data_IF_694412366749
#
_entry.id   IF_694412366749
#
_cell.length_a   1.000
_cell.length_b   1.000
_cell.length_c   1.000
_cell.angle_alpha   90.00
_cell.angle_beta   90.00
_cell.angle_gamma   90.00
#
_symmetry.space_group_name_H-M   'P 1'
#
loop_
_entity.id
_entity.type
_entity.pdbx_description
1 polymer ?
#
# COMPACT_ATOMS: atom_id res chain seq x y z
N UNK A 1 -4.35 5.64 17.08
CA UNK A 1 -3.65 4.53 17.21
C UNK A 1 -3.11 4.25 16.03
N UNK A 2 -1.61 3.51 15.53
CA UNK A 2 -1.08 3.40 14.59
C UNK A 2 -1.05 2.05 14.14
N UNK A 3 -1.01 1.45 12.65
CA UNK A 3 -1.29 -0.26 13.36
C UNK A 3 -0.07 -0.98 13.22
N UNK A 4 1.32 -0.21 13.74
CA UNK A 4 2.43 -0.73 14.09
C UNK A 4 2.10 -1.37 15.79
N UNK A 5 1.69 -0.48 16.79
CA UNK A 5 1.12 -0.84 17.62
C UNK A 5 -0.51 -2.15 17.88
N UNK A 6 -0.76 -2.45 16.76
CA UNK A 6 -2.30 -3.33 16.90
C UNK A 6 -1.19 -4.83 16.96
N UNK A 7 -0.47 -4.78 16.42
CA UNK A 7 0.76 -6.52 16.42
C UNK A 7 1.39 -6.87 17.27
N UNK A 8 1.07 -7.79 18.15
CA UNK A 8 2.21 -8.29 19.25
C UNK A 8 3.85 -8.27 18.00
N UNK A 9 4.66 -8.26 19.12
CA UNK A 9 6.04 -8.38 18.55
C UNK A 9 6.33 -9.60 18.00
N UNK A 10 5.37 -11.01 18.65
CA UNK A 10 5.31 -12.14 18.29
C UNK A 10 4.64 -12.50 17.41
N UNK A 11 3.69 -12.14 17.20
CA UNK A 11 3.18 -12.08 15.77
C UNK A 11 3.69 -11.64 14.54
N UNK A 12 4.65 -10.34 14.19
CA UNK A 12 4.83 -10.09 13.25
C UNK A 12 5.99 -10.98 13.32
N UNK A 13 6.96 -11.26 13.91
CA UNK A 13 8.42 -12.42 14.21
C UNK A 13 7.90 -13.38 13.27
N UNK A 14 7.01 -14.13 13.75
CA UNK A 14 6.22 -15.40 13.31
C UNK A 14 6.31 -15.05 11.78
N UNK A 15 4.89 -14.10 11.18
CA UNK A 15 4.83 -14.25 10.63
C UNK A 15 5.92 -13.33 9.50
N UNK A 16 6.78 -12.80 9.57
CA UNK A 16 7.86 -12.80 8.90
C UNK A 16 8.99 -14.14 8.42
N UNK A 17 9.17 -15.33 9.60
CA UNK A 17 9.30 -16.27 9.99
C UNK A 17 8.78 -17.11 8.86
N UNK A 18 7.34 -17.00 8.45
CA UNK A 18 6.74 -18.07 7.59
C UNK A 18 6.42 -17.64 6.21
N UNK A 19 7.30 -16.14 6.07
CA UNK A 19 6.54 -15.81 4.61
C UNK A 19 7.74 -16.02 3.39
N UNK A 20 7.15 -17.03 2.72
CA UNK A 20 8.31 -17.48 2.07
C UNK A 20 9.58 -16.99 1.17
N UNK A 21 9.20 -15.66 0.53
CA UNK A 21 9.91 -14.33 -0.21
C UNK A 21 10.94 -13.55 1.05
N UNK A 22 10.66 -13.59 2.12
CA UNK A 22 10.89 -12.62 3.45
C UNK A 22 11.99 -13.83 4.15
N UNK A 23 11.50 -14.80 4.87
CA UNK A 23 12.37 -15.68 5.06
C UNK A 23 13.69 -16.22 5.23
N UNK A 24 13.91 -16.75 3.64
CA UNK A 24 15.44 -17.12 3.34
C UNK A 24 16.47 -15.96 3.40
N UNK A 25 15.99 -14.90 3.05
CA UNK A 25 16.75 -13.65 3.58
C UNK A 25 17.60 -13.21 5.24
N UNK A 26 15.91 -13.22 5.96
CA UNK A 26 15.83 -13.25 7.19
C UNK A 26 17.14 -14.03 8.21
N UNK A 27 17.03 -15.61 7.44
CA UNK A 27 17.13 -16.55 8.09
C UNK A 27 18.99 -16.54 8.03
N UNK A 28 19.21 -16.19 6.53
CA UNK A 28 20.62 -15.62 6.47
C UNK A 28 21.60 -14.55 7.50
N UNK A 29 20.28 -13.74 7.21
CA UNK A 29 20.81 -12.25 8.16
C UNK A 29 21.30 -12.57 9.56
N UNK A 30 20.24 -13.56 10.12
CA UNK A 30 20.57 -13.94 11.56
C UNK A 30 21.86 -14.98 11.79
N UNK A 31 21.97 -15.94 10.57
CA UNK A 31 23.65 -16.77 10.44
C UNK A 31 24.45 -16.34 10.08
N UNK A 32 24.67 -14.79 9.69
CA UNK A 32 25.44 -14.19 9.23
C UNK A 32 26.03 -12.68 9.01
N UNK A 33 26.31 -11.92 9.45
CA UNK A 33 26.68 -10.32 9.25
C UNK A 33 26.82 -10.40 7.51
N UNK A 34 27.31 -11.22 6.72
CA UNK A 34 28.62 -11.39 5.93
C UNK A 34 26.95 -11.49 4.76
N UNK A 35 27.15 -10.34 3.84
CA UNK A 35 26.00 -10.01 2.22
C UNK A 35 26.28 -11.59 1.80
N UNK A 36 25.54 -12.54 1.23
CA UNK A 36 25.36 -13.49 0.40
C UNK A 36 25.89 -12.90 -1.38
N UNK A 37 26.22 -13.37 -1.51
CA UNK A 37 27.00 -13.42 -3.11
C UNK A 37 26.15 -12.94 -4.02
N UNK A 38 26.32 -12.30 -5.33
CA UNK A 38 25.09 -12.28 -6.21
C UNK A 38 25.25 -13.48 -6.73
N UNK A 39 26.08 -14.36 -7.36
CA UNK A 39 26.06 -15.71 -7.44
C UNK A 39 25.04 -17.07 -6.88
N UNK A 40 25.36 -16.59 -5.65
CA UNK A 40 24.18 -17.17 -4.53
C UNK A 40 23.02 -17.19 -4.70
N UNK A 41 22.63 -15.97 -4.90
CA UNK A 41 21.18 -15.72 -5.15
C UNK A 41 20.61 -15.06 -6.49
N UNK A 42 21.62 -15.60 -7.51
CA UNK A 42 21.47 -15.61 -8.86
C UNK A 42 19.70 -16.37 -9.21
N UNK A 43 19.45 -17.17 -9.16
CA UNK A 43 18.58 -18.25 -9.03
C UNK A 43 16.79 -17.67 -8.26
N UNK A 44 17.33 -16.84 -6.87
CA UNK A 44 16.30 -16.59 -6.27
C UNK A 44 14.94 -16.21 -7.28
N UNK A 45 13.92 -15.96 -6.47
CA UNK A 45 12.57 -14.91 -7.31
C UNK A 45 13.00 -13.58 -7.14
N UNK A 46 12.47 -12.42 -7.93
CA UNK A 46 12.62 -10.76 -8.05
C UNK A 46 12.38 -10.47 -6.58
N UNK A 47 11.28 -11.15 -5.98
CA UNK A 47 11.10 -10.70 -4.70
C UNK A 47 12.24 -10.92 -3.38
N UNK A 48 12.59 -12.27 -3.05
CA UNK A 48 14.02 -12.21 -2.77
C UNK A 48 15.14 -11.63 -2.58
N UNK A 49 15.30 -11.35 -4.57
CA UNK A 49 16.61 -10.45 -4.24
C UNK A 49 15.72 -8.80 -4.58
N UNK A 50 15.01 -8.53 -4.64
CA UNK A 50 14.67 -7.01 -3.54
C UNK A 50 15.35 -6.87 -2.02
N UNK A 51 14.57 -7.86 -1.26
CA UNK A 51 14.80 -8.14 0.17
C UNK A 51 16.78 -8.40 0.18
N UNK A 52 17.23 -9.01 -0.57
CA UNK A 52 18.37 -9.10 -0.45
C UNK A 52 19.11 -8.02 -0.88
N UNK A 53 18.76 -7.41 -1.81
CA UNK A 53 19.83 -5.60 -2.09
C UNK A 53 18.94 -4.46 -0.24
N UNK A 54 18.40 -4.88 -0.21
CA UNK A 54 18.22 -4.19 1.56
C UNK A 54 18.99 -5.00 2.66
N UNK A 55 20.19 -5.71 2.73
CA UNK A 55 20.84 -6.23 2.78
C UNK A 55 21.59 -5.29 4.53
N UNK A 56 22.18 -4.57 3.86
CA UNK A 56 23.00 -3.86 4.50
C UNK A 56 22.08 -2.87 5.31
N UNK A 57 20.70 -2.46 5.36
CA UNK A 57 19.86 -1.46 6.02
C UNK A 57 19.08 -2.60 6.47
N UNK A 58 18.94 -3.67 6.26
CA UNK A 58 18.07 -5.01 7.37
C UNK A 58 18.65 -4.70 8.88
N UNK A 59 18.49 -4.39 9.45
CA UNK A 59 18.63 -4.49 11.09
C UNK A 59 16.90 -5.01 11.70
N UNK A 60 17.92 -6.00 13.06
CA UNK A 60 16.97 -7.10 14.10
C UNK A 60 16.56 -5.95 14.74
N UNK A 61 15.59 -5.83 15.68
CA UNK A 61 15.11 -5.35 16.95
C UNK A 61 14.00 -6.14 17.59
N UNK A 62 14.59 -6.45 18.96
CA UNK A 62 13.57 -7.58 19.27
C UNK A 62 13.02 -8.66 18.37
N UNK A 63 13.66 -9.29 17.86
CA UNK A 63 13.31 -10.84 17.06
C UNK A 63 12.38 -10.22 15.96
N UNK A 64 12.13 -8.88 15.43
CA UNK A 64 11.45 -8.08 14.29
C UNK A 64 12.13 -7.56 13.32
N UNK A 65 12.59 -7.79 11.80
CA UNK A 65 13.32 -7.25 11.23
C UNK A 65 12.29 -5.57 10.85
N UNK A 66 14.08 -4.98 10.56
CA UNK A 66 13.34 -3.46 9.92
C UNK A 66 14.29 -3.16 9.01
N UNK A 67 13.94 -2.36 8.02
CA UNK A 67 15.07 -1.91 7.01
C UNK A 67 15.17 -0.42 7.67
N UNK A 68 15.89 0.15 7.64
CA UNK A 68 16.85 1.55 8.13
C UNK A 68 17.54 2.18 6.92
N UNK A 69 16.54 3.60 6.84
CA UNK A 69 16.82 4.52 5.66
C UNK A 69 17.43 5.63 6.25
N UNK A 70 18.19 5.95 5.67
CA UNK A 70 19.50 7.52 6.38
C UNK A 70 19.31 7.95 4.94
N UNK A 71 19.22 9.45 5.12
CA UNK A 71 19.37 10.43 4.00
C UNK A 71 20.45 10.89 4.27
N UNK A 72 21.43 11.01 3.31
CA UNK A 72 23.04 11.31 2.71
C UNK A 72 23.47 12.39 4.11
N UNK A 73 22.73 13.19 4.54
CA UNK A 73 22.93 14.09 5.47
C UNK A 73 23.03 13.63 6.87
N UNK A 74 22.94 12.23 7.06
CA UNK A 74 22.35 11.28 8.64
C UNK A 74 21.38 12.10 9.34
N UNK A 75 20.65 13.51 9.21
CA UNK A 75 19.62 14.23 10.21
C UNK A 75 18.39 13.35 10.17
N UNK A 76 17.78 12.41 8.95
CA UNK A 76 16.85 11.87 9.00
C UNK A 76 17.14 10.09 9.04
N UNK A 77 16.85 9.40 9.97
CA UNK A 77 16.76 8.25 10.63
C UNK A 77 14.96 7.60 10.42
N UNK A 78 15.03 6.87 9.49
CA UNK A 78 13.63 6.33 9.31
C UNK A 78 13.67 4.73 9.38
N UNK A 79 13.24 3.83 9.99
CA UNK A 79 12.43 2.63 10.32
C UNK A 79 11.66 2.66 9.88
N UNK A 80 11.34 1.03 9.04
CA UNK A 80 10.38 0.71 8.46
C UNK A 80 10.43 -0.96 8.20
N UNK A 81 9.35 -0.99 9.16
CA UNK A 81 8.76 -2.93 9.30
C UNK A 81 9.15 -3.46 8.20
N UNK A 82 9.73 -4.78 7.99
CA UNK A 82 9.36 -5.36 6.86
C UNK A 82 8.20 -6.13 6.74
N UNK A 83 7.34 -5.77 6.25
CA UNK A 83 5.92 -6.05 6.47
C UNK A 83 5.50 -7.58 5.32
N UNK A 84 5.11 -8.23 6.19
CA UNK A 84 4.44 -9.48 6.06
C UNK A 84 3.89 -9.66 4.86
N UNK A 85 3.66 -9.85 3.90
CA UNK A 85 2.62 -10.82 2.79
C UNK A 85 0.88 -10.27 3.69
N UNK A 86 1.00 -11.19 5.02
CA UNK A 86 -0.48 -11.48 5.28
C UNK A 86 -0.91 -10.14 5.72
N UNK A 87 -0.25 -9.25 6.33
CA UNK A 87 -0.43 -8.08 6.86
C UNK A 87 -0.31 -6.43 5.80
N UNK A 88 -0.42 -6.72 4.47
CA UNK A 88 -0.17 -5.76 2.95
C UNK A 88 -1.88 -5.17 3.23
N UNK A 89 -2.80 -6.13 3.53
CA UNK A 89 -4.26 -5.67 3.17
C UNK A 89 -4.77 -4.78 4.41
N UNK A 90 -4.85 -5.00 5.70
CA UNK A 90 -4.59 -4.29 6.15
C UNK A 90 -3.59 -3.19 6.96
N UNK A 91 -2.95 -2.65 6.23
CA UNK A 91 -2.09 -1.37 6.28
C UNK A 91 -2.83 -0.75 4.88
N UNK A 92 -3.21 -1.39 4.09
CA UNK A 92 -3.82 -0.51 3.23
C UNK A 92 -4.72 -0.10 3.67
N UNK A 93 -6.25 -0.69 4.20
CA UNK A 93 -6.83 -0.30 4.26
C UNK A 93 -7.13 0.81 5.67
N UNK A 94 -6.23 0.44 6.64
CA UNK A 94 -6.04 1.61 7.74
C UNK A 94 -5.68 3.23 6.91
N UNK A 95 -4.79 2.89 6.14
CA UNK A 95 -4.21 4.03 5.57
C UNK A 95 -5.31 5.01 5.11
N UNK A 96 -5.86 4.13 4.03
CA UNK A 96 -7.20 4.42 3.62
C UNK A 96 -8.87 5.34 4.37
N UNK A 97 -8.42 4.66 6.01
CA UNK A 97 -10.05 4.96 6.94
C UNK A 97 -9.26 5.70 7.80
N UNK A 98 -8.35 6.70 7.74
CA UNK A 98 -7.86 7.24 8.75
C UNK A 98 -8.90 8.48 8.98
N UNK A 99 -9.33 9.86 9.41
CA UNK A 99 -10.13 10.21 9.82
C UNK A 99 -9.70 11.63 9.45
N UNK A 100 -8.58 11.60 8.62
CA UNK A 100 -8.06 13.16 7.81
C UNK A 100 -8.15 13.16 6.45
N UNK A 101 -9.14 11.83 5.89
CA UNK A 101 -10.72 12.04 5.34
C UNK A 101 -10.00 12.91 4.04
N UNK A 102 -9.15 13.48 3.75
CA UNK A 102 -9.11 13.49 1.76
C UNK A 102 -8.66 12.29 1.26
N UNK A 103 -8.98 12.79 0.17
CA UNK A 103 -8.37 11.59 -0.72
C UNK A 103 -7.30 11.74 -1.18
N UNK A 104 -6.49 11.08 -0.54
CA UNK A 104 -5.37 10.50 -0.70
C UNK A 104 -5.23 9.95 -2.22
N UNK A 105 -4.22 10.59 -3.32
CA UNK A 105 -3.68 9.93 -3.90
C UNK A 105 -3.02 9.15 -3.81
N UNK A 106 -2.92 7.82 -5.09
CA UNK A 106 -1.64 6.91 -4.69
C UNK A 106 -0.61 7.71 -3.77
N UNK A 107 0.16 8.96 -4.45
CA UNK A 107 1.25 9.36 -4.35
C UNK A 107 1.32 9.58 -2.57
N UNK A 108 0.16 10.22 -2.27
CA UNK A 108 0.31 10.33 -0.47
C UNK A 108 0.16 9.03 0.33
N UNK A 109 -0.69 8.37 -0.43
CA UNK A 109 -0.80 6.70 0.36
C UNK A 109 0.60 6.56 0.56
N UNK A 110 1.35 6.50 -0.52
CA UNK A 110 2.73 5.82 -1.12
C UNK A 110 3.60 6.40 0.04
N UNK A 111 3.19 8.00 0.51
CA UNK A 111 4.65 8.27 0.94
C UNK A 111 4.53 8.09 2.76
N UNK A 112 2.52 8.09 3.59
CA UNK A 112 2.56 7.61 4.41
C UNK A 112 2.61 6.10 5.18
N UNK A 113 2.81 4.90 4.10
CA UNK A 113 3.05 3.47 4.15
C UNK A 113 4.53 3.92 4.49
N UNK A 114 5.64 4.35 3.42
CA UNK A 114 6.66 4.44 3.30
C UNK A 114 7.11 5.34 4.70
N UNK A 115 6.94 5.78 5.32
CA UNK A 115 6.68 6.27 6.78
C UNK A 115 7.48 5.07 7.85
N UNK A 116 6.79 4.00 7.66
CA UNK A 116 6.47 2.78 8.66
C UNK A 116 6.75 1.61 8.27
N UNK A 117 6.54 1.38 6.71
CA UNK A 117 6.48 -0.03 6.07
C UNK A 117 7.57 -0.08 4.58
N UNK A 118 7.85 -1.05 4.85
CA UNK A 118 8.51 -1.69 3.56
C UNK A 118 8.27 -3.07 2.84
N UNK A 119 7.47 -3.31 1.75
CA UNK A 119 7.94 -4.79 1.14
C UNK A 119 7.68 -4.49 -0.37
N UNK A 120 8.51 -5.54 -1.01
CA UNK A 120 8.78 -5.56 -2.45
C UNK A 120 7.84 -5.21 -3.67
N UNK A 121 6.52 -5.57 -3.68
CA UNK A 121 5.81 -4.84 -4.44
C UNK A 121 4.80 -2.91 -3.98
N UNK A 122 5.65 -3.08 -3.23
CA UNK A 122 4.65 -1.37 -1.92
C UNK A 122 3.91 -0.49 -3.05
N UNK A 123 4.90 0.05 -4.31
CA UNK A 123 4.56 1.09 -4.86
C UNK A 123 2.89 0.44 -6.05
N UNK A 124 3.35 -0.98 -6.56
CA UNK A 124 2.40 -1.71 -7.15
C UNK A 124 1.07 -2.14 -6.66
N UNK A 125 1.19 -2.43 -5.15
CA UNK A 125 0.34 -3.10 -4.42
C UNK A 125 -0.88 -1.49 -3.93
N UNK A 126 0.13 -0.56 -3.79
CA UNK A 126 -0.82 0.37 -3.55
C UNK A 126 -1.49 1.35 -4.43
N UNK A 127 -0.87 1.44 -5.75
CA UNK A 127 -1.68 1.55 -7.25
C UNK A 127 -2.32 0.79 -7.57
N UNK A 128 -2.44 -0.70 -7.32
CA UNK A 128 -3.45 -1.59 -7.52
C UNK A 128 -5.05 -1.01 -6.69
N UNK A 129 -4.30 -0.84 -5.23
CA UNK A 129 -5.46 -1.00 -4.30
C UNK A 129 -6.29 0.51 -4.29
N UNK A 130 -5.65 1.75 -4.70
CA UNK A 130 -5.90 3.06 -5.20
C UNK A 130 -7.20 3.25 -6.59
N UNK A 131 -6.69 2.42 -7.39
CA UNK A 131 -7.21 2.01 -8.47
C UNK A 131 -9.10 0.98 -8.39
N UNK A 132 -8.75 0.00 -7.56
CA UNK A 132 -9.55 -0.77 -7.36
C UNK A 132 -10.80 -0.02 -6.44
N UNK A 133 -10.46 1.06 -5.50
CA UNK A 133 -10.95 1.56 -4.31
C UNK A 133 -12.05 2.74 -5.50
N UNK A 134 -11.45 3.76 -6.63
CA UNK A 134 -12.00 4.33 -7.23
C UNK A 134 -13.41 3.43 -8.13
N UNK A 135 -13.34 2.71 -8.22
CA UNK A 135 -14.03 1.74 -8.72
C UNK A 135 -15.04 1.36 -8.15
N UNK A 136 -15.05 1.01 -7.08
CA UNK A 136 -15.95 0.87 -6.07
C UNK A 136 -16.67 1.65 -5.31
N UNK A 137 -15.90 3.16 -5.40
CA UNK A 137 -16.90 4.42 -5.41
C UNK A 137 -17.61 4.64 -6.59
N UNK A 138 -17.28 4.74 -7.62
CA UNK A 138 -17.78 4.68 -9.01
C UNK A 138 -19.29 3.98 -9.28
N UNK A 139 -19.46 2.80 -8.76
CA UNK A 139 -20.30 1.88 -8.47
C UNK A 139 -21.02 2.33 -7.50
N UNK A 140 -20.69 2.81 -7.15
CA UNK A 140 -21.42 3.44 -5.23
C UNK A 140 -22.25 4.49 -5.15
N UNK A 141 -21.87 5.31 -6.13
CA UNK A 141 -22.63 6.45 -6.38
C UNK A 141 -24.18 6.29 -6.71
N UNK A 142 -25.15 7.00 -6.24
CA UNK A 142 -26.25 6.35 -6.32
C UNK A 142 -26.26 7.32 -7.51
N UNK A 143 -27.60 6.54 -8.72
CA UNK A 143 -27.89 6.56 -10.39
C UNK A 143 -28.36 8.50 -9.97
N UNK A 144 -28.08 9.81 -10.26
CA UNK A 144 -29.58 10.46 -10.05
C UNK A 144 -29.83 10.39 -11.01
N UNK A 145 -31.40 10.24 -10.87
CA UNK A 145 -32.74 10.13 -12.00
C UNK A 145 -32.96 11.62 -12.04
N UNK A 146 -31.86 12.24 -12.73
CA UNK A 146 -32.06 13.58 -13.39
C UNK A 146 -33.47 13.50 -14.27
N UNK A 147 -34.61 14.07 -13.95
CA UNK A 147 -35.68 13.77 -14.87
C UNK A 147 -35.44 15.70 -15.94
N UNK A 148 -36.09 15.50 -16.72
CA UNK A 148 -36.52 16.50 -17.50
C UNK A 148 -35.52 17.29 -18.01
N UNK A 149 -35.34 16.62 -19.23
CA UNK A 149 -35.01 17.39 -20.75
C UNK A 149 -35.94 18.75 -20.87
N UNK A 150 -35.79 19.70 -20.46
CA UNK A 150 -36.43 21.09 -21.06
C UNK A 150 -35.77 21.15 -22.23
N UNK A 151 -36.72 20.98 -23.60
CA UNK A 151 -36.58 21.72 -25.07
C UNK A 151 -37.67 22.34 -25.25
N UNK A 152 -37.64 23.43 -25.70
CA UNK A 152 -38.77 24.33 -25.80
C UNK A 152 -39.09 24.45 -27.21
N UNK A 153 -40.36 24.55 -27.63
CA UNK A 153 -41.17 25.71 -28.28
C UNK A 153 -40.97 25.33 -30.09
N UNK A 154 -42.04 24.98 -30.60
CA UNK A 154 -42.59 25.68 -31.87
C UNK A 154 -44.15 25.70 -31.77
N UNK A 155 -44.50 27.21 -31.97
CA UNK A 155 -46.00 27.62 -32.56
C UNK A 155 -46.60 27.19 -33.67
N UNK A 156 -47.63 26.38 -34.25
CA UNK A 156 -49.29 27.61 -34.51
C UNK A 156 -50.01 26.19 -34.84
N UNK A 157 -51.25 26.04 -34.60
CA UNK A 157 -52.26 26.58 -34.93
C UNK A 157 -53.37 26.97 -33.98
N UNK A 158 -54.73 27.55 -34.54
CA UNK A 158 -55.94 28.10 -33.53
C UNK A 158 -56.91 26.99 -33.28
N UNK A 159 -57.41 26.72 -32.23
CA UNK A 159 -58.69 26.38 -31.82
C UNK A 159 -59.81 27.14 -32.41
N UNK A 160 -61.08 26.30 -33.01
CA UNK A 160 -63.00 26.45 -32.81
C UNK A 160 -63.10 27.77 -32.76
N UNK A 161 -64.47 27.58 -33.75
CA UNK A 161 -65.27 28.17 -34.21
C UNK A 161 -66.33 29.67 -32.84
N UNK A 162 -66.87 30.15 -34.03
CA UNK A 162 -68.06 30.81 -34.03
C UNK A 162 -68.69 31.80 -34.20
N UNK A 163 -69.85 31.12 -35.19
CA UNK A 163 -71.12 32.32 -35.08
C UNK A 163 -71.93 31.30 -35.96
#
# INVERSE_FOLDING_TARGET
MTTEDTWSVSEIQKAQLEGPDIRPILEKKLKSAVRPSRQEIAQDSPAKKRYWALWDSLHLKEGVFYSKWENDGGSSCRWQLILPKSRIQEVLQETHDSASGGHFGVMKTLCRIRERFYWDYLRSDVEKWCREWQICRARKRPKSEDGKSVTRWTSAEKLSDRT
#
